data_IF_206606066728
#
_entry.id   IF_206606066728
#
_cell.length_a   1.000
_cell.length_b   1.000
_cell.length_c   1.000
_cell.angle_alpha   90.00
_cell.angle_beta   90.00
_cell.angle_gamma   90.00
#
_symmetry.space_group_name_H-M   'P 1'
#
loop_
_entity.id
_entity.type
_entity.pdbx_description
1 polymer ?
#
# COMPACT_ATOMS: atom_id res chain seq x y z
N UNK A 1 11.14 -12.04 4.23
CA UNK A 1 10.68 -10.77 4.98
C UNK A 1 11.51 -9.22 4.85
N UNK A 2 10.84 -7.99 5.50
CA UNK A 2 11.65 -7.30 5.07
C UNK A 2 12.70 -6.62 5.51
N UNK A 3 13.04 -6.90 6.95
CA UNK A 3 13.77 -7.01 7.30
C UNK A 3 15.40 -7.80 6.96
N UNK A 4 15.06 -9.01 6.66
CA UNK A 4 16.22 -9.94 5.91
C UNK A 4 16.31 -9.73 4.33
N UNK A 5 15.37 -8.81 3.66
CA UNK A 5 15.70 -8.82 2.24
C UNK A 5 16.85 -7.68 1.76
N UNK A 6 17.64 -8.46 1.09
CA UNK A 6 18.88 -7.44 0.12
C UNK A 6 18.46 -6.29 -0.68
N UNK A 7 18.64 -4.60 -0.06
CA UNK A 7 17.99 -3.79 -0.69
C UNK A 7 18.63 -3.59 -2.06
N UNK A 8 18.11 -3.51 -3.35
CA UNK A 8 18.72 -3.19 -4.30
C UNK A 8 18.54 -1.36 -4.12
N UNK A 9 19.40 -0.74 -4.30
CA UNK A 9 19.82 0.72 -4.23
C UNK A 9 18.94 1.63 -5.62
N UNK A 10 18.76 0.73 -7.04
CA UNK A 10 18.11 0.93 -7.57
C UNK A 10 16.56 1.49 -7.92
N UNK A 11 15.80 0.48 -6.73
CA UNK A 11 14.33 0.56 -6.49
C UNK A 11 14.30 2.04 -5.71
N UNK A 12 14.69 2.69 -4.58
CA UNK A 12 15.18 3.46 -4.09
C UNK A 12 15.99 4.64 -3.88
N UNK A 13 16.57 4.70 -5.18
CA UNK A 13 17.56 5.84 -5.65
C UNK A 13 17.26 7.24 -5.07
N UNK A 14 16.15 7.74 -4.65
CA UNK A 14 15.42 8.96 -4.73
C UNK A 14 15.53 9.57 -2.80
N UNK A 15 15.09 8.99 -2.38
CA UNK A 15 15.04 9.12 -0.46
C UNK A 15 15.82 8.16 -0.43
N UNK A 16 16.10 6.99 -0.43
CA UNK A 16 15.99 5.82 0.30
C UNK A 16 14.96 5.59 1.22
N UNK A 17 14.26 5.95 1.45
CA UNK A 17 13.10 5.70 1.82
C UNK A 17 11.81 4.29 1.47
N UNK A 18 11.60 3.37 2.16
CA UNK A 18 10.72 2.39 2.29
C UNK A 18 9.60 2.60 2.67
N UNK A 19 8.20 2.61 1.80
CA UNK A 19 6.79 2.36 2.44
C UNK A 19 6.50 1.14 1.64
N UNK A 20 5.46 0.58 3.19
CA UNK A 20 4.96 -0.52 2.28
C UNK A 20 2.96 -0.24 2.90
N UNK A 21 2.63 -0.97 1.80
CA UNK A 21 1.29 -1.26 1.80
C UNK A 21 0.88 -2.18 1.56
N UNK A 22 -0.23 -2.65 2.08
CA UNK A 22 -1.53 -3.97 2.17
C UNK A 22 -2.35 -3.33 1.92
N UNK A 23 -3.15 -3.86 0.36
CA UNK A 23 -4.47 -4.06 0.37
C UNK A 23 -5.18 -5.07 0.33
N UNK A 24 -6.57 -4.78 1.53
CA UNK A 24 -7.03 -6.19 1.46
C UNK A 24 -8.57 -5.98 0.60
N UNK A 25 -8.47 -6.91 -0.13
CA UNK A 25 -9.85 -7.29 -0.87
C UNK A 25 -10.55 -8.75 -0.33
N UNK A 26 -12.39 -8.52 -0.36
CA UNK A 26 -12.83 -9.24 -0.44
C UNK A 26 -13.30 -10.53 -0.65
N UNK A 27 -13.00 -11.80 -0.95
CA UNK A 27 -12.78 -12.87 -2.05
C UNK A 27 -14.54 -13.54 -1.62
N UNK A 28 -14.88 -14.12 -2.58
CA UNK A 28 -16.49 -14.85 -2.95
C UNK A 28 -17.03 -15.10 -2.09
N UNK A 29 -16.14 -16.01 -0.89
CA UNK A 29 -16.38 -16.52 0.27
C UNK A 29 -16.20 -15.55 1.26
N UNK A 30 -16.27 -14.24 1.41
CA UNK A 30 -16.35 -13.20 2.10
C UNK A 30 -14.81 -13.14 2.90
N UNK A 31 -14.16 -13.91 2.67
CA UNK A 31 -12.52 -13.93 2.89
C UNK A 31 -11.69 -13.22 2.65
N UNK A 32 -10.56 -12.67 3.44
CA UNK A 32 -9.98 -11.09 3.54
C UNK A 32 -8.71 -11.61 2.46
N UNK A 33 -8.49 -11.44 1.21
CA UNK A 33 -7.54 -11.51 0.76
C UNK A 33 -6.68 -10.18 0.76
N UNK A 34 -4.83 -10.69 1.33
CA UNK A 34 -4.00 -9.79 1.13
C UNK A 34 -2.63 -9.38 -0.06
N UNK A 35 -2.71 -8.03 -0.45
CA UNK A 35 -1.83 -8.00 -1.46
C UNK A 35 -1.17 -6.59 -0.96
N UNK A 36 0.28 -7.30 -1.23
CA UNK A 36 1.17 -6.50 -0.70
C UNK A 36 1.90 -5.18 -2.12
N UNK A 37 2.44 -4.30 -1.22
CA UNK A 37 2.81 -3.40 -2.06
C UNK A 37 4.09 -2.77 -1.99
N UNK A 38 5.20 -2.10 -2.06
CA UNK A 38 6.04 -1.56 -1.92
C UNK A 38 6.27 -0.06 -3.19
N UNK A 39 6.77 1.42 -2.56
CA UNK A 39 7.26 2.06 -3.23
C UNK A 39 8.21 2.16 -3.93
N UNK A 40 8.42 2.52 -5.31
CA UNK A 40 9.78 2.53 -5.90
C UNK A 40 9.94 3.67 -6.67
N UNK A 41 11.41 4.25 -6.76
CA UNK A 41 11.79 5.94 -6.95
C UNK A 41 13.00 5.69 -8.04
N UNK A 42 12.59 4.88 -9.43
CA UNK A 42 12.85 5.29 -10.37
C UNK A 42 13.24 6.74 -10.92
N UNK A 43 13.79 7.18 -11.46
CA UNK A 43 13.99 8.70 -12.35
C UNK A 43 13.46 8.11 -13.30
N UNK A 44 11.77 8.35 -13.71
CA UNK A 44 11.15 8.30 -14.63
C UNK A 44 10.43 10.11 -14.68
N UNK A 45 9.70 10.15 -15.88
CA UNK A 45 9.01 11.73 -16.06
C UNK A 45 7.68 11.21 -15.64
N UNK A 46 7.18 10.13 -15.29
CA UNK A 46 5.98 9.52 -14.51
C UNK A 46 6.21 9.72 -12.96
N UNK A 47 7.34 9.47 -12.80
CA UNK A 47 7.43 9.76 -11.36
C UNK A 47 7.72 9.05 -10.63
N UNK A 48 7.52 8.72 -9.33
CA UNK A 48 8.07 7.75 -8.66
C UNK A 48 6.43 6.71 -8.18
N UNK A 49 6.24 5.29 -8.06
CA UNK A 49 5.05 4.52 -7.75
C UNK A 49 5.54 4.57 -6.12
N UNK A 50 4.23 4.95 -5.43
CA UNK A 50 4.04 4.90 -4.22
C UNK A 50 3.44 3.46 -3.60
N UNK A 51 3.30 2.94 -2.40
CA UNK A 51 3.28 1.75 -1.73
C UNK A 51 2.01 1.29 -2.16
N UNK A 52 0.84 2.05 -1.81
CA UNK A 52 -0.46 2.31 -2.02
C UNK A 52 -1.33 1.54 -3.46
N UNK A 53 -0.11 2.51 -4.58
CA UNK A 53 -0.67 2.29 -5.91
C UNK A 53 0.09 0.97 -6.20
N UNK A 54 1.24 0.97 -5.74
CA UNK A 54 1.80 -0.76 -5.90
C UNK A 54 0.75 -1.52 -5.65
N UNK A 55 0.42 -1.64 -3.94
CA UNK A 55 -0.64 -2.65 -3.92
C UNK A 55 -2.09 -2.68 -4.65
N UNK A 56 -2.78 -1.67 -4.68
CA UNK A 56 -3.57 -1.60 -5.83
C UNK A 56 -3.70 -2.53 -6.92
N UNK A 57 -2.37 -2.13 -7.74
CA UNK A 57 -2.05 -2.49 -9.46
C UNK A 57 -2.08 -3.65 -8.82
N UNK A 58 -1.21 -4.74 -7.64
CA UNK A 58 -1.14 -5.99 -7.95
C UNK A 58 -2.09 -7.15 -7.19
N UNK A 59 -3.65 -6.49 -6.72
CA UNK A 59 -4.90 -6.66 -6.26
C UNK A 59 -5.39 -7.00 -8.04
N UNK A 60 -5.63 -5.19 -8.68
CA UNK A 60 -6.00 -5.20 -9.66
C UNK A 60 -5.38 -6.71 -11.05
N UNK A 61 -4.16 -6.32 -10.64
CA UNK A 61 -2.94 -8.05 -12.14
C UNK A 61 -3.91 -9.06 -11.53
N UNK A 62 -4.18 -9.14 -10.33
CA UNK A 62 -5.08 -10.47 -9.70
C UNK A 62 -6.21 -10.27 -10.28
N UNK A 63 -6.92 -9.80 -10.83
CA UNK A 63 -8.02 -9.77 -11.56
C UNK A 63 -8.93 -9.63 -10.36
N UNK A 64 -9.00 -9.00 -9.39
CA UNK A 64 -9.66 -8.33 -7.86
C UNK A 64 -10.49 -7.52 -8.40
N UNK A 65 -11.97 -6.61 -8.38
CA UNK A 65 -13.03 -5.98 -8.59
C UNK A 65 -12.59 -4.84 -7.82
N UNK A 66 -12.22 -3.94 -8.37
CA UNK A 66 -12.12 -2.45 -7.54
C UNK A 66 -13.05 -2.29 -5.98
N UNK A 67 -14.51 -2.55 -6.56
CA UNK A 67 -15.51 -2.87 -5.09
C UNK A 67 -15.15 -3.57 -4.54
N UNK A 68 -14.62 -4.73 -4.77
CA UNK A 68 -14.04 -5.92 -3.19
C UNK A 68 -12.45 -5.12 -2.63
N UNK A 69 -12.06 -3.87 -2.68
CA UNK A 69 -11.26 -3.35 -1.76
C UNK A 69 -12.17 -2.93 -1.08
N UNK A 70 -11.53 -3.01 0.02
CA UNK A 70 -12.71 -3.12 1.82
C UNK A 70 -11.21 -2.10 2.36
N UNK A 71 -10.13 -2.26 2.36
CA UNK A 71 -8.81 -1.31 2.81
C UNK A 71 -7.94 -1.79 2.41
N UNK A 72 -7.17 -0.34 2.54
CA UNK A 72 -5.45 0.49 2.12
C UNK A 72 -5.28 0.57 3.61
N UNK A 73 -3.90 -0.38 3.87
CA UNK A 73 -3.15 0.14 5.32
C UNK A 73 -2.14 0.67 4.57
N UNK A 74 -0.96 1.26 5.28
CA UNK A 74 0.12 2.17 4.46
C UNK A 74 0.96 2.27 6.21
N UNK A 75 2.27 1.87 5.91
CA UNK A 75 3.63 2.43 6.69
C UNK A 75 4.54 2.80 6.63
N UNK A 76 5.77 3.59 7.00
CA UNK A 76 6.93 3.40 6.84
C UNK A 76 7.46 2.24 8.04
N UNK A 77 8.32 0.86 7.61
CA UNK A 77 8.96 0.68 8.40
C UNK A 77 9.69 1.14 9.27
N UNK A 78 10.90 2.53 8.50
CA UNK A 78 11.23 2.94 10.02
C UNK A 78 10.70 3.46 10.46
N UNK A 79 9.69 3.39 11.05
CA UNK A 79 9.00 4.13 11.73
C UNK A 79 8.90 5.81 12.10
N UNK A 80 9.88 6.57 10.98
CA UNK A 80 10.03 7.96 11.28
C UNK A 80 8.54 8.73 10.06
N UNK A 81 7.83 8.15 9.34
CA UNK A 81 6.58 8.90 8.86
C UNK A 81 5.38 8.56 9.00
N UNK A 82 5.73 7.44 10.13
CA UNK A 82 4.20 7.15 10.81
C UNK A 82 3.58 7.97 11.65
N UNK A 83 2.37 8.63 11.77
CA UNK A 83 1.42 7.77 10.81
C UNK A 83 1.56 8.39 8.97
N UNK A 84 1.96 7.24 8.29
CA UNK A 84 1.77 8.23 6.75
C UNK A 84 0.65 7.80 6.10
N UNK A 85 0.16 9.14 5.68
CA UNK A 85 -1.05 9.39 4.99
C UNK A 85 -1.26 9.29 3.46
N UNK A 86 -1.41 9.34 2.74
CA UNK A 86 -1.78 9.11 0.89
C UNK A 86 -1.41 10.18 0.22
N UNK A 87 -0.27 10.66 -0.40
CA UNK A 87 0.02 11.63 -1.45
C UNK A 87 -1.15 12.04 -2.06
N UNK A 88 -1.30 13.27 -2.69
CA UNK A 88 -1.97 13.39 -3.73
C UNK A 88 -2.65 12.91 -4.73
N UNK A 89 -1.23 12.25 -5.04
CA UNK A 89 -1.89 11.14 -6.31
C UNK A 89 -2.51 10.35 -5.74
N UNK A 90 -2.22 9.15 -4.78
CA UNK A 90 -2.84 8.08 -4.04
C UNK A 90 -4.06 8.69 -3.74
N UNK A 91 -4.50 10.09 -3.23
CA UNK A 91 -5.81 10.11 -2.75
C UNK A 91 -6.65 10.36 -4.06
N UNK A 92 -6.01 10.90 -5.58
CA UNK A 92 -6.57 11.11 -6.24
C UNK A 92 -7.02 9.68 -6.80
N UNK A 93 -6.24 8.32 -6.84
CA UNK A 93 -6.97 7.13 -6.87
C UNK A 93 -7.85 7.03 -6.18
N UNK A 94 -7.87 7.10 -4.35
CA UNK A 94 -8.91 7.40 -3.64
C UNK A 94 -9.82 7.43 -3.93
N UNK A 95 -10.18 8.48 -4.34
CA UNK A 95 -11.77 9.03 -4.84
C UNK A 95 -12.19 8.34 -5.36
N UNK A 96 -11.38 7.79 -6.64
CA UNK A 96 -11.96 6.84 -8.26
C UNK A 96 -12.57 5.24 -7.09
N UNK A 97 -11.48 5.15 -6.42
CA UNK A 97 -11.91 3.33 -5.65
C UNK A 97 -13.26 4.03 -4.77
N UNK A 98 -13.30 5.09 -4.37
CA UNK A 98 -14.64 5.35 -3.42
C UNK A 98 -15.53 5.50 -4.11
N UNK A 99 -15.53 5.83 -5.38
CA UNK A 99 -17.09 5.73 -6.36
C UNK A 99 -17.46 4.26 -6.34
N UNK A 100 -16.87 3.48 -6.53
CA UNK A 100 -16.25 2.03 -6.25
C UNK A 100 -17.43 1.01 -5.51
N UNK A 101 -16.45 1.58 -4.28
CA UNK A 101 -16.79 1.25 -2.69
C UNK A 101 -16.95 2.29 -1.59
N UNK A 102 -18.22 3.00 -1.48
CA UNK A 102 -17.86 3.90 -0.60
C UNK A 102 -17.74 3.96 0.68
N UNK A 103 -17.35 2.37 1.26
CA UNK A 103 -17.23 1.77 2.35
C UNK A 103 -15.57 1.41 2.91
N UNK A 104 -15.05 1.85 1.15
CA UNK A 104 -13.12 1.95 1.14
C UNK A 104 -12.68 2.32 2.97
N UNK A 105 -12.00 1.48 3.45
CA UNK A 105 -11.33 2.48 4.77
C UNK A 105 -9.54 2.22 4.02
N UNK A 106 -9.29 3.62 4.58
CA UNK A 106 -7.87 3.98 4.28
C UNK A 106 -7.13 3.97 5.65
N UNK A 107 -6.06 3.50 5.86
CA UNK A 107 -5.58 3.72 7.11
C UNK A 107 -4.24 3.36 7.60
N UNK A 108 -3.98 4.99 8.21
CA UNK A 108 -2.22 5.12 8.42
C UNK A 108 -1.94 4.66 9.83
N UNK A 109 -0.87 3.66 9.85
CA UNK A 109 -0.66 3.04 11.21
C UNK A 109 0.53 3.95 11.87
N UNK A 110 0.26 3.83 13.08
CA UNK A 110 1.13 4.76 13.94
C UNK A 110 2.43 4.17 14.12
N UNK A 111 2.35 2.55 13.86
CA UNK A 111 3.52 1.88 14.35
C UNK A 111 3.87 0.43 13.62
N UNK A 112 4.78 0.00 13.73
CA UNK A 112 4.39 -1.28 12.70
C UNK A 112 4.50 -2.66 13.60
N UNK A 113 4.76 -1.75 14.83
CA UNK A 113 4.73 -3.46 16.45
C UNK A 113 3.13 -3.78 15.84
N UNK A 114 3.50 -5.20 16.25
CA UNK A 114 2.12 -6.21 15.97
C UNK A 114 2.33 -7.00 17.17
N UNK A 115 1.88 -6.41 18.19
CA UNK A 115 1.16 -6.93 19.34
C UNK A 115 0.33 -8.00 19.53
N UNK A 116 0.97 -8.82 20.41
CA UNK A 116 -0.10 -10.18 19.88
C UNK A 116 -1.23 -10.13 20.70
N UNK A 117 -2.26 -9.88 20.22
CA UNK A 117 -3.81 -10.38 21.20
C UNK A 117 -3.51 -11.85 21.79
N UNK A 118 -3.88 -11.76 23.33
CA UNK A 118 -4.08 -13.16 23.84
C UNK A 118 -5.49 -13.10 24.14
#
# INVERSE_FOLDING_TARGET
DFASGQKDPFWHRKSGKVCLSVVLCRGQDDKLEAYRGMNTEVSLPAGSLCAERAAIARAASDFRPAASIVAIITADPGGRLNPLWPCEVCQSWLSKLKAQNPEISVIAVSSTACDSFA
#
